data_IF_322537585032
#
_entry.id   IF_322537585032
#
_cell.length_a   1.000
_cell.length_b   1.000
_cell.length_c   1.000
_cell.angle_alpha   90.00
_cell.angle_beta   90.00
_cell.angle_gamma   90.00
#
_symmetry.space_group_name_H-M   'P 1'
#
loop_
_entity.id
_entity.type
_entity.pdbx_description
1 polymer ?
#
# COMPACT_ATOMS: atom_id res chain seq x y z
N UNK A 1 10.37 -0.07 -7.55
CA UNK A 1 9.03 -0.65 -7.37
C UNK A 1 8.31 0.83 -7.54
N UNK A 2 8.06 2.04 -6.86
CA UNK A 2 6.96 3.03 -6.75
C UNK A 2 7.50 3.76 -8.08
N UNK A 3 8.70 4.10 -7.92
CA UNK A 3 8.82 4.86 -9.47
C UNK A 3 8.48 4.09 -10.61
N UNK A 4 7.94 3.11 -10.33
CA UNK A 4 7.56 1.93 -11.91
C UNK A 4 6.13 2.45 -11.66
N UNK A 5 5.48 2.21 -10.68
CA UNK A 5 3.92 2.34 -9.89
C UNK A 5 3.50 3.52 -10.85
N UNK A 6 4.38 4.82 -10.00
CA UNK A 6 4.27 6.42 -10.65
C UNK A 6 4.35 6.60 -12.22
N UNK A 7 5.41 6.21 -12.75
CA UNK A 7 4.81 6.04 -14.27
C UNK A 7 4.06 5.11 -15.18
N UNK A 8 3.23 4.17 -14.38
CA UNK A 8 2.05 3.09 -14.97
C UNK A 8 0.95 4.21 -14.75
N UNK A 9 1.30 4.73 -13.49
CA UNK A 9 -0.21 5.84 -12.67
C UNK A 9 -0.56 6.78 -14.20
N UNK A 10 0.32 7.73 -14.65
CA UNK A 10 0.77 9.14 -15.11
C UNK A 10 0.20 8.58 -16.27
N UNK A 11 0.44 7.49 -16.64
CA UNK A 11 0.52 6.73 -18.40
C UNK A 11 -0.62 6.60 -18.44
N UNK A 12 -2.32 6.43 -17.78
CA UNK A 12 -3.03 5.81 -17.66
C UNK A 12 -4.38 7.00 -17.20
N UNK A 13 -5.42 6.84 -17.98
CA UNK A 13 -6.75 7.73 -17.55
C UNK A 13 -6.79 7.36 -16.68
N UNK A 14 -7.06 8.41 -15.59
CA UNK A 14 -7.20 8.35 -13.86
C UNK A 14 -6.44 7.13 -12.92
N UNK A 15 -5.43 7.23 -13.73
CA UNK A 15 -4.16 6.19 -13.13
C UNK A 15 -3.68 6.04 -11.44
N UNK A 16 -3.81 4.93 -10.69
CA UNK A 16 -3.52 4.70 -9.31
C UNK A 16 -3.14 3.31 -9.45
N UNK A 17 -1.43 3.75 -8.99
CA UNK A 17 -0.33 3.01 -8.49
C UNK A 17 -0.67 2.35 -7.53
N UNK A 18 -0.99 1.30 -6.86
CA UNK A 18 -1.22 0.50 -5.63
C UNK A 18 0.28 -0.55 -5.24
N UNK A 19 1.24 -0.11 -4.27
CA UNK A 19 2.27 -0.44 -4.25
C UNK A 19 2.13 -1.36 -2.56
N UNK A 20 2.24 -2.36 -2.97
CA UNK A 20 2.52 -3.20 -1.55
C UNK A 20 3.39 -3.23 -1.12
N UNK A 21 4.15 -3.20 0.26
CA UNK A 21 5.44 -3.29 0.87
C UNK A 21 5.09 -3.99 2.01
N UNK A 22 6.27 -5.09 2.59
CA UNK A 22 6.48 -5.75 3.56
C UNK A 22 6.15 -4.67 4.79
N UNK A 23 6.04 -5.24 5.81
CA UNK A 23 5.42 -4.69 7.31
C UNK A 23 4.27 -5.44 7.62
N UNK A 24 4.61 -6.74 8.46
CA UNK A 24 3.24 -6.84 8.98
C UNK A 24 2.45 -6.13 10.28
N UNK A 25 3.61 -5.97 11.35
CA UNK A 25 3.34 -4.81 12.27
C UNK A 25 4.13 -3.56 12.89
N UNK A 26 4.86 -3.20 12.18
CA UNK A 26 5.56 -2.18 11.72
C UNK A 26 5.74 -1.22 10.40
N UNK A 27 5.53 -0.08 9.98
CA UNK A 27 4.71 0.53 8.48
C UNK A 27 6.52 1.02 8.12
N UNK A 28 7.94 1.18 8.94
CA UNK A 28 9.03 1.65 8.43
C UNK A 28 9.72 1.79 7.65
N UNK A 29 9.56 0.66 7.22
CA UNK A 29 9.93 0.31 5.59
C UNK A 29 9.11 0.73 4.13
N UNK A 30 7.56 1.33 4.57
CA UNK A 30 6.86 1.82 3.68
C UNK A 30 6.64 3.05 3.94
N UNK A 31 7.31 3.82 5.31
CA UNK A 31 7.38 5.03 5.72
C UNK A 31 8.86 5.61 4.69
N UNK A 32 10.11 4.70 4.88
CA UNK A 32 11.11 5.30 4.48
C UNK A 32 11.56 5.41 3.05
N UNK A 33 10.38 4.51 2.76
CA UNK A 33 10.34 4.34 1.10
C UNK A 33 9.59 5.77 0.36
N UNK A 34 8.72 5.94 1.12
CA UNK A 34 7.62 6.63 0.80
C UNK A 34 8.28 8.48 0.77
N UNK A 35 9.08 8.11 2.07
CA UNK A 35 9.70 9.90 2.18
C UNK A 35 11.13 9.77 1.37
N UNK A 36 11.95 8.58 1.27
CA UNK A 36 12.38 9.21 0.02
C UNK A 36 11.90 9.09 -1.57
N UNK A 37 10.42 9.44 -1.60
CA UNK A 37 10.00 9.37 -3.15
C UNK A 37 9.21 10.19 -3.36
N UNK A 38 9.07 11.32 -4.19
CA UNK A 38 8.13 12.62 -3.76
C UNK A 38 6.98 11.94 -4.62
N UNK A 39 6.95 11.27 -5.28
CA UNK A 39 5.72 10.45 -6.09
C UNK A 39 4.70 9.60 -5.46
N UNK A 40 4.76 9.72 -3.72
CA UNK A 40 3.80 9.45 -3.20
C UNK A 40 2.78 9.79 -2.89
N UNK A 41 1.64 9.50 -2.92
CA UNK A 41 0.77 10.43 -2.35
C UNK A 41 0.15 9.93 -1.11
N UNK A 42 -0.37 8.61 -0.49
CA UNK A 42 -0.24 8.39 0.97
C UNK A 42 0.33 7.43 1.16
N UNK A 43 0.69 6.78 2.38
CA UNK A 43 1.15 6.11 3.02
C UNK A 43 0.50 5.35 3.69
N UNK A 44 0.11 3.98 4.00
CA UNK A 44 -0.98 3.55 4.80
C UNK A 44 0.21 2.54 5.92
N UNK A 45 0.32 2.65 6.79
CA UNK A 45 0.97 1.86 7.84
C UNK A 45 0.09 1.55 9.19
N UNK A 46 0.14 0.06 9.32
CA UNK A 46 -0.47 -0.10 10.84
C UNK A 46 -0.14 0.69 11.94
N UNK A 47 0.64 1.45 12.29
CA UNK A 47 0.75 2.44 13.40
C UNK A 47 -0.24 3.60 13.30
N UNK A 48 -0.78 4.40 12.21
CA UNK A 48 -1.71 5.30 12.01
C UNK A 48 -3.05 5.01 11.59
N UNK A 49 -3.81 5.28 12.39
CA UNK A 49 -4.93 5.07 12.27
C UNK A 49 -5.92 5.38 11.10
N UNK A 50 -6.48 5.07 10.34
CA UNK A 50 -6.97 5.52 9.08
C UNK A 50 -8.82 4.77 8.76
N UNK A 51 -9.56 5.49 8.13
CA UNK A 51 -10.69 5.00 7.59
C UNK A 51 -11.12 4.65 6.16
N UNK A 52 -11.82 3.88 5.70
CA UNK A 52 -11.69 4.17 4.12
C UNK A 52 -12.71 4.38 3.65
N UNK A 53 -13.86 4.59 4.15
CA UNK A 53 -14.74 5.35 3.85
C UNK A 53 -15.15 6.39 4.80
N UNK A 54 -15.95 6.96 4.13
CA UNK A 54 -16.01 8.53 4.52
C UNK A 54 -16.31 10.08 4.13
N UNK A 55 -16.38 10.84 4.60
CA UNK A 55 -15.83 12.29 4.28
C UNK A 55 -14.27 12.60 4.39
N UNK A 56 -13.69 12.27 5.19
CA UNK A 56 -12.08 12.03 5.41
C UNK A 56 -11.71 11.01 5.21
N UNK A 57 -12.58 9.77 4.28
CA UNK A 57 -11.91 8.29 4.29
C UNK A 57 -11.16 8.75 2.79
N UNK A 58 -9.93 7.70 3.35
CA UNK A 58 -9.40 7.16 2.06
C UNK A 58 -9.65 6.91 0.95
N UNK A 59 -10.97 6.59 0.40
CA UNK A 59 -11.51 6.14 -1.14
C UNK A 59 -11.84 7.78 -1.40
N UNK A 60 -12.52 8.35 -0.31
CA UNK A 60 -12.65 9.89 -1.31
C UNK A 60 -11.22 10.82 -1.56
N UNK A 61 -10.39 10.56 -0.60
CA UNK A 61 -8.65 11.78 -0.69
C UNK A 61 -8.40 10.93 -1.68
N UNK A 62 -8.44 9.75 -2.37
CA UNK A 62 -8.13 9.00 -3.89
C UNK A 62 -8.55 9.69 -4.95
N UNK A 63 -9.86 9.99 -4.71
CA UNK A 63 -10.65 10.33 -5.88
C UNK A 63 -10.51 11.83 -5.98
N UNK A 64 -10.10 12.90 -4.93
CA UNK A 64 -9.78 14.40 -5.01
C UNK A 64 -8.21 14.28 -5.20
N UNK A 65 -7.66 13.42 -4.73
CA UNK A 65 -6.11 13.39 -5.97
C UNK A 65 -6.26 12.91 -7.23
N UNK A 66 -7.10 11.95 -7.62
CA UNK A 66 -7.38 11.65 -8.73
C UNK A 66 -7.51 12.76 -9.73
N UNK A 67 -8.98 13.40 -9.47
CA UNK A 67 -9.59 14.61 -10.08
C UNK A 67 -8.12 15.84 -9.95
N UNK A 68 -7.62 15.98 -8.72
CA UNK A 68 -6.39 17.46 -9.35
C UNK A 68 -5.43 17.17 -10.51
N UNK A 69 -4.46 15.57 -9.97
CA UNK A 69 -3.78 15.94 -10.92
C UNK A 69 -3.56 14.16 -11.36
N UNK A 70 -5.05 13.98 -12.04
CA UNK A 70 -5.11 12.88 -12.91
C UNK A 70 -4.34 11.44 -12.61
N UNK A 71 -4.00 11.57 -11.42
CA UNK A 71 -2.87 9.90 -10.83
C UNK A 71 -3.15 10.52 -9.78
N UNK A 72 -2.51 9.42 -8.94
CA UNK A 72 -2.87 9.17 -7.81
C UNK A 72 -1.97 7.56 -7.44
N UNK A 73 -0.37 7.66 -6.58
CA UNK A 73 0.06 6.73 -5.95
C UNK A 73 -0.36 6.33 -4.47
N UNK A 74 -0.08 5.44 -4.18
CA UNK A 74 -0.43 4.81 -2.69
C UNK A 74 0.29 3.38 -2.62
N UNK A 75 1.29 3.61 -1.21
CA UNK A 75 2.04 2.69 -1.08
C UNK A 75 1.04 1.88 0.36
N UNK A 76 1.29 0.70 0.91
CA UNK A 76 0.15 0.45 1.71
C UNK A 76 1.78 -0.69 2.57
N UNK A 77 1.55 -0.79 3.62
CA UNK A 77 1.99 -1.37 4.61
C UNK A 77 1.43 -3.46 4.63
N UNK A 78 1.83 -4.21 4.68
CA UNK A 78 1.49 -5.50 4.44
C UNK A 78 0.33 -5.80 5.67
N UNK A 79 0.55 -4.50 6.44
CA UNK A 79 0.11 -5.26 8.08
C UNK A 79 -0.98 -3.77 8.10
N UNK A 80 -0.73 -3.00 7.07
CA UNK A 80 -1.70 -1.95 7.49
C UNK A 80 -3.29 -1.64 7.50
N UNK A 81 -4.13 -2.75 7.37
CA UNK A 81 -5.15 -3.41 7.74
C UNK A 81 -5.39 -3.15 9.48
N UNK A 82 -4.14 -2.75 10.71
CA UNK A 82 -4.44 -2.72 12.04
C UNK A 82 -4.96 -1.44 12.13
N UNK A 83 -4.26 -0.71 11.26
CA UNK A 83 -4.74 1.02 11.42
C UNK A 83 -5.81 1.30 10.57
N UNK A 84 -6.92 0.39 10.48
CA UNK A 84 -8.67 0.33 9.87
C UNK A 84 -9.11 0.79 11.08
N UNK A 85 -9.86 2.08 11.72
CA UNK A 85 -10.77 2.41 12.44
C UNK A 85 -12.15 1.31 12.57
N UNK A 86 -12.48 1.54 11.30
CA UNK A 86 -13.78 0.33 12.06
C UNK A 86 -13.47 -1.00 11.99
N UNK A 87 -13.69 -1.81 12.73
CA UNK A 87 -13.91 -2.99 12.60
C UNK A 87 -14.15 -3.61 11.76
N UNK A 88 -15.33 -3.52 11.20
CA UNK A 88 -16.27 -4.22 10.04
C UNK A 88 -15.29 -4.19 8.77
N UNK A 89 -14.74 -3.12 8.43
CA UNK A 89 -13.67 -2.91 7.18
C UNK A 89 -12.41 -3.48 7.47
N UNK A 90 -12.06 -4.35 8.60
CA UNK A 90 -10.82 -5.36 8.62
C UNK A 90 -11.32 -6.58 8.08
N UNK A 91 -10.14 -6.97 6.81
CA UNK A 91 -10.02 -7.98 6.57
C UNK A 91 -9.82 -8.98 7.03
N UNK A 92 -10.54 -10.13 7.14
CA UNK A 92 -11.06 -11.36 8.08
C UNK A 92 -9.66 -11.59 8.28
N UNK A 93 -8.94 -11.71 9.49
CA UNK A 93 -7.53 -12.75 9.31
C UNK A 93 -8.14 -14.78 9.12
N UNK A 94 -7.81 -14.81 8.70
CA UNK A 94 -7.74 -16.69 8.70
C UNK A 94 -6.68 -17.19 9.56
N UNK A 95 -7.12 -17.57 10.70
CA UNK A 95 -6.11 -17.55 11.67
C UNK A 95 -4.95 -18.91 11.10
N UNK A 96 -4.62 -18.78 10.05
CA UNK A 96 -3.58 -19.97 9.09
C UNK A 96 -2.17 -19.07 9.77
N UNK A 97 -1.46 -20.16 9.89
CA UNK A 97 -0.09 -19.50 10.41
C UNK A 97 1.03 -20.32 9.61
N UNK A 98 1.62 -19.72 8.89
CA UNK A 98 3.27 -19.95 8.24
C UNK A 98 4.12 -21.13 8.92
N UNK A 99 4.78 -21.84 8.11
CA UNK A 99 5.57 -22.90 9.14
C UNK A 99 6.37 -22.31 10.10
N UNK A 100 6.74 -20.78 9.94
CA UNK A 100 7.20 -20.24 10.94
C UNK A 100 6.48 -19.91 12.22
N UNK A 101 5.23 -20.02 12.15
CA UNK A 101 4.48 -19.89 13.67
C UNK A 101 3.75 -18.34 13.10
N UNK A 102 3.84 -17.83 12.40
CA UNK A 102 3.36 -16.29 11.94
C UNK A 102 2.07 -16.43 11.10
N UNK A 103 0.94 -15.35 11.66
CA UNK A 103 -0.12 -15.06 10.95
C UNK A 103 -0.13 -14.93 9.76
N UNK A 104 -0.13 -15.34 8.90
CA UNK A 104 -0.87 -15.04 7.45
C UNK A 104 -1.80 -14.23 7.23
N UNK A 105 -1.61 -13.03 6.63
CA UNK A 105 -2.38 -12.39 6.54
C UNK A 105 -2.99 -11.85 5.38
N UNK A 106 -4.45 -12.08 5.19
CA UNK A 106 -4.77 -11.39 3.81
C UNK A 106 -4.39 -10.57 2.78
N UNK A 107 -4.14 -10.00 1.72
CA UNK A 107 -3.20 -9.43 0.67
C UNK A 107 -4.49 -8.12 0.37
N UNK A 108 -4.13 -7.06 1.91
CA UNK A 108 -4.61 -5.80 2.14
C UNK A 108 -4.61 -5.12 0.49
N UNK A 109 -3.74 -5.45 -0.35
CA UNK A 109 -3.63 -4.54 -1.43
C UNK A 109 -4.26 -5.15 -2.55
N UNK A 110 -4.52 -6.67 -2.61
CA UNK A 110 -5.96 -6.77 -3.46
C UNK A 110 -7.13 -6.39 -2.78
N UNK A 111 -7.00 -6.16 -1.88
CA UNK A 111 -8.39 -6.32 -1.07
C UNK A 111 -8.74 -4.62 -1.40
N UNK A 112 -7.94 -3.80 -1.55
CA UNK A 112 -7.71 -2.25 -1.56
C UNK A 112 -8.11 -2.20 -3.18
N UNK A 113 -7.80 -3.04 -3.67
CA UNK A 113 -7.80 -3.04 -5.36
C UNK A 113 -8.95 -2.93 -5.80
N UNK A 114 -9.60 -4.01 -5.18
CA UNK A 114 -11.12 -4.16 -5.65
C UNK A 114 -12.23 -3.33 -4.98
N UNK A 115 -11.74 -2.91 -3.31
CA UNK A 115 -12.89 -1.54 -2.95
C UNK A 115 -12.64 -0.48 -3.67
N UNK A 116 -11.24 0.04 -4.31
CA UNK A 116 -11.56 1.68 -4.63
C UNK A 116 -11.74 1.53 -5.84
N UNK A 117 -11.70 0.55 -6.47
CA UNK A 117 -12.25 0.65 -8.10
C UNK A 117 -14.00 0.72 -7.85
N UNK A 118 -14.52 -0.46 -6.82
CA UNK A 118 -15.76 -0.42 -6.77
C UNK A 118 -16.33 0.57 -6.48
N UNK A 119 -15.69 1.42 -5.01
CA UNK A 119 -16.23 3.06 -4.66
C UNK A 119 -15.87 3.83 -5.93
N UNK A 120 -15.05 3.85 -6.44
CA UNK A 120 -15.06 5.49 -7.56
C UNK A 120 -16.02 4.98 -8.81
N UNK A 121 -16.32 4.10 -8.99
CA UNK A 121 -17.66 3.54 -10.32
C UNK A 121 -18.70 3.83 -9.33
N UNK A 122 -19.09 3.03 -8.55
CA UNK A 122 -20.48 3.32 -7.78
C UNK A 122 -20.91 4.49 -7.38
N UNK A 123 -19.94 5.78 -6.88
CA UNK A 123 -19.87 6.92 -5.90
C UNK A 123 -19.71 7.87 -6.97
N UNK A 124 -18.68 7.82 -7.63
CA UNK A 124 -18.60 9.22 -8.17
C UNK A 124 -18.52 8.77 -9.93
N UNK A 125 -19.13 7.74 -10.30
CA UNK A 125 -18.94 6.87 -12.09
C UNK A 125 -17.52 7.30 -12.97
N UNK A 126 -16.75 7.32 -11.58
CA UNK A 126 -15.30 7.47 -12.19
C UNK A 126 -14.96 6.13 -12.93
N UNK A 127 -14.43 6.10 -13.76
CA UNK A 127 -13.27 4.94 -14.24
C UNK A 127 -12.17 5.25 -13.65
N UNK A 128 -11.33 4.47 -12.96
CA UNK A 128 -9.67 4.31 -12.71
C UNK A 128 -9.16 3.30 -12.90
N UNK A 129 -8.24 3.39 -13.82
CA UNK A 129 -6.99 2.29 -14.01
C UNK A 129 -6.03 1.78 -12.81
N UNK A 130 -6.24 0.97 -12.32
CA UNK A 130 -5.38 0.65 -10.75
C UNK A 130 -4.30 -0.62 -11.33
N UNK A 131 -3.32 -0.16 -11.54
CA UNK A 131 -2.13 -1.19 -11.45
C UNK A 131 -1.74 -1.15 -9.64
N UNK A 132 -1.90 -2.34 -9.48
CA UNK A 132 -0.79 -3.36 -8.67
C UNK A 132 0.56 -3.71 -8.14
N UNK A 133 1.12 -3.84 -7.58
CA UNK A 133 2.66 -4.13 -7.47
C UNK A 133 3.08 -4.67 -5.89
N UNK A 134 3.14 -6.19 -6.28
CA UNK A 134 3.89 -6.73 -5.13
C UNK A 134 5.08 -7.05 -5.38
N UNK A 135 6.06 -6.17 -4.72
CA UNK A 135 7.30 -6.24 -5.61
C UNK A 135 8.08 -7.31 -4.14
N UNK A 136 7.15 -8.09 -3.09
CA UNK A 136 7.89 -8.61 -2.16
C UNK A 136 9.14 -9.68 -2.43
N UNK A 137 8.99 -10.50 -3.31
CA UNK A 137 10.15 -11.32 -3.53
C UNK A 137 11.35 -10.49 -4.43
N UNK A 138 11.08 -9.48 -5.21
CA UNK A 138 11.85 -8.58 -5.81
C UNK A 138 12.74 -8.07 -5.22
N UNK A 139 12.21 -7.34 -4.29
CA UNK A 139 12.83 -6.59 -3.01
C UNK A 139 14.01 -7.15 -2.22
N UNK A 140 13.78 -8.76 -1.96
CA UNK A 140 14.72 -9.76 -1.64
C UNK A 140 16.03 -9.63 -2.37
N UNK A 141 15.56 -9.95 -3.25
CA UNK A 141 16.44 -10.00 -4.51
C UNK A 141 17.64 -8.73 -4.78
N UNK A 142 17.30 -7.55 -4.51
CA UNK A 142 18.28 -6.13 -4.12
C UNK A 142 19.57 -6.65 -3.45
N UNK A 143 20.75 -6.06 -3.93
CA UNK A 143 21.91 -6.61 -3.03
C UNK A 143 21.79 -5.60 -1.77
N UNK A 144 22.54 -5.83 -1.41
CA UNK A 144 22.57 -4.61 0.42
C UNK A 144 23.14 -3.68 0.13
N UNK A 145 22.50 -2.95 1.00
CA UNK A 145 23.40 -1.36 0.41
C UNK A 145 24.18 -1.35 1.93
N UNK A 146 25.11 -0.27 2.08
CA UNK A 146 26.35 -0.28 3.18
C UNK A 146 25.79 -0.38 4.68
N UNK A 147 25.03 0.12 4.83
CA UNK A 147 24.18 0.27 5.80
C UNK A 147 23.97 -1.49 6.51
N UNK A 148 23.02 -2.31 5.39
CA UNK A 148 22.74 -3.74 6.06
C UNK A 148 24.00 -4.39 5.99
N UNK A 149 24.83 -4.37 4.82
CA UNK A 149 26.01 -4.69 5.35
C UNK A 149 27.28 -4.95 6.83
N UNK A 150 26.94 -3.39 7.46
CA UNK A 150 27.28 -3.01 8.28
C UNK A 150 26.30 -3.73 9.64
N UNK A 151 25.25 -4.00 9.31
CA UNK A 151 24.09 -4.38 10.22
C UNK A 151 24.96 -6.41 10.75
N UNK A 152 24.24 -6.66 9.32
CA UNK A 152 25.06 -8.19 9.53
C UNK A 152 26.27 -8.58 9.64
N UNK A 153 27.45 -7.37 9.58
CA UNK A 153 28.81 -7.73 10.13
C UNK A 153 28.66 -7.48 11.96
N UNK A 154 27.80 -6.93 12.59
CA UNK A 154 27.25 -6.84 13.65
C UNK A 154 27.11 -7.94 14.29
N UNK A 155 25.91 -8.75 13.57
CA UNK A 155 24.99 -9.74 13.85
C UNK A 155 26.06 -10.93 13.96
N UNK A 156 26.83 -10.79 13.15
CA UNK A 156 27.58 -11.88 13.11
C UNK A 156 28.84 -12.52 13.82
#
# INVERSE_FOLDING_TARGET
MIKAAYCEAISAVNGLGLVKLMGRYSGFIARDACMSNQNVDFCLVPELPFELEGPDGLYEAIIERINEKKYCVVVVAEGAEEGLINPEEKITKVEKKDESGNLIFDDIGIYLKGEIVKYALSKHKMPITLKYIDPTYMIRGVASNTEDTIMCAKLA
#
